data_IF_961531540936
#
_entry.id   IF_961531540936
#
_cell.length_a   1.000
_cell.length_b   1.000
_cell.length_c   1.000
_cell.angle_alpha   90.00
_cell.angle_beta   90.00
_cell.angle_gamma   90.00
#
_symmetry.space_group_name_H-M   'P 1'
#
loop_
_entity.id
_entity.type
_entity.pdbx_description
1 polymer ?
#
# COMPACT_ATOMS: atom_id res chain seq x y z
N UNK A 1 1.62 -54.57 -14.38
CA UNK A 1 2.02 -54.15 -13.09
C UNK A 1 2.78 -52.79 -13.00
N UNK A 2 1.93 -51.38 -12.55
CA UNK A 2 1.86 -50.61 -12.93
C UNK A 2 3.42 -49.98 -12.03
N UNK A 3 3.83 -48.50 -12.96
CA UNK A 3 4.51 -47.82 -11.99
C UNK A 3 4.11 -46.59 -11.14
N UNK A 4 3.97 -46.59 -9.71
CA UNK A 4 3.61 -45.82 -9.12
C UNK A 4 4.49 -44.51 -8.99
N UNK A 5 3.64 -43.51 -9.04
CA UNK A 5 3.97 -41.73 -8.93
C UNK A 5 5.50 -41.65 -7.46
N UNK A 6 6.18 -40.94 -7.62
CA UNK A 6 6.93 -40.32 -6.91
C UNK A 6 6.39 -39.09 -6.06
N UNK A 7 6.40 -39.07 -4.84
CA UNK A 7 5.26 -38.14 -3.96
C UNK A 7 6.92 -37.06 -3.58
N UNK A 8 6.29 -35.87 -3.64
CA UNK A 8 7.24 -34.83 -2.96
C UNK A 8 6.63 -35.38 -1.22
N UNK A 9 8.01 -34.53 -1.10
CA UNK A 9 7.97 -34.28 0.84
C UNK A 9 8.94 -33.08 0.80
N UNK A 10 8.20 -31.84 1.20
CA UNK A 10 9.08 -30.75 1.70
C UNK A 10 9.76 -30.92 3.18
N UNK A 11 10.40 -30.44 3.05
CA UNK A 11 11.32 -30.19 4.40
C UNK A 11 12.39 -29.42 3.95
N UNK A 12 12.11 -28.25 4.81
CA UNK A 12 13.58 -27.41 4.74
C UNK A 12 14.48 -27.29 5.73
N UNK A 13 15.69 -27.37 4.73
CA UNK A 13 16.96 -27.11 5.32
C UNK A 13 17.78 -26.13 4.52
N UNK A 14 18.09 -25.18 4.94
CA UNK A 14 19.61 -24.58 4.28
C UNK A 14 20.21 -25.17 2.94
N UNK A 15 20.33 -25.15 1.98
CA UNK A 15 21.14 -25.06 1.12
C UNK A 15 22.56 -24.24 1.29
N UNK A 16 23.69 -24.81 1.86
CA UNK A 16 25.10 -24.51 2.63
C UNK A 16 25.49 -25.41 1.63
N UNK A 17 26.19 -24.89 0.37
CA UNK A 17 27.10 -25.28 -0.64
C UNK A 17 28.07 -25.78 -0.05
N UNK A 18 28.55 -26.61 0.62
CA UNK A 18 30.13 -26.70 1.34
C UNK A 18 30.72 -27.48 0.30
N UNK A 19 31.16 -26.91 -1.09
CA UNK A 19 32.33 -27.65 -2.05
C UNK A 19 33.97 -27.51 -1.38
N UNK A 20 34.62 -28.94 -1.19
CA UNK A 20 35.58 -29.02 -0.72
C UNK A 20 35.96 -29.85 -2.21
N UNK A 21 37.12 -28.73 -2.65
CA UNK A 21 37.96 -28.39 -4.34
C UNK A 21 37.06 -28.26 -5.41
N UNK A 22 36.76 -27.22 -5.68
CA UNK A 22 37.32 -26.69 -6.63
C UNK A 22 37.49 -25.29 -7.03
N UNK A 23 39.01 -24.71 -7.94
CA UNK A 23 39.43 -23.55 -7.78
C UNK A 23 39.17 -22.63 -8.99
N UNK A 24 37.96 -22.30 -9.03
CA UNK A 24 37.48 -21.13 -9.67
C UNK A 24 36.51 -21.15 -9.69
N UNK A 25 35.90 -20.18 -8.71
CA UNK A 25 34.17 -19.50 -8.66
C UNK A 25 34.75 -18.19 -8.72
N UNK A 26 34.02 -17.24 -9.46
CA UNK A 26 33.78 -15.87 -9.53
C UNK A 26 33.63 -15.29 -8.43
N UNK A 27 34.73 -13.86 -7.87
CA UNK A 27 34.18 -13.39 -6.75
C UNK A 27 33.57 -12.30 -6.89
N UNK A 28 32.65 -12.03 -7.80
CA UNK A 28 32.42 -10.63 -8.20
C UNK A 28 31.07 -10.27 -8.53
N UNK A 29 29.89 -11.26 -7.89
CA UNK A 29 28.70 -11.65 -7.79
C UNK A 29 27.99 -10.95 -6.75
N UNK A 30 28.47 -11.62 -5.59
CA UNK A 30 27.67 -11.34 -4.36
C UNK A 30 27.61 -9.86 -3.84
N UNK A 31 28.97 -9.12 -4.13
CA UNK A 31 29.22 -7.83 -3.30
C UNK A 31 28.54 -6.77 -3.42
N UNK A 32 27.50 -6.49 -3.74
CA UNK A 32 26.47 -5.83 -4.33
C UNK A 32 25.24 -5.99 -4.30
N UNK A 33 24.52 -6.82 -3.28
CA UNK A 33 22.97 -6.95 -3.20
C UNK A 33 22.85 -6.06 -2.36
N UNK A 34 21.93 -4.86 -2.47
CA UNK A 34 21.47 -3.62 -2.03
C UNK A 34 21.05 -4.05 -0.89
N UNK A 35 19.73 -5.27 -1.40
CA UNK A 35 18.42 -5.19 -0.34
C UNK A 35 18.63 -6.55 0.56
N UNK A 36 18.20 -6.75 1.90
CA UNK A 36 18.18 -7.62 2.78
C UNK A 36 17.33 -8.38 3.42
N UNK A 37 16.95 -7.85 5.21
CA UNK A 37 15.74 -8.50 5.65
C UNK A 37 14.73 -7.39 5.40
N UNK A 38 13.47 -7.99 5.18
CA UNK A 38 11.94 -7.41 4.67
C UNK A 38 12.80 -6.25 3.75
N UNK A 39 13.43 -6.64 3.07
CA UNK A 39 13.58 -5.93 1.56
C UNK A 39 14.23 -4.58 1.92
N UNK A 40 14.68 -4.48 3.22
CA UNK A 40 15.39 -2.88 3.40
C UNK A 40 16.64 -3.39 2.69
N UNK A 41 17.16 -2.03 2.90
CA UNK A 41 18.95 -2.04 2.22
C UNK A 41 19.61 -2.63 3.29
N UNK A 42 21.31 -3.22 2.74
CA UNK A 42 21.80 -3.67 3.75
C UNK A 42 22.75 -2.79 4.31
N UNK A 43 23.53 -1.48 5.10
CA UNK A 43 24.40 -0.81 5.42
C UNK A 43 25.31 -1.13 5.33
N UNK A 44 26.25 -1.29 4.04
CA UNK A 44 27.81 -1.73 3.65
C UNK A 44 28.46 -1.27 5.04
N UNK A 45 28.86 -0.07 5.37
CA UNK A 45 29.46 0.32 6.67
C UNK A 45 29.28 -0.92 8.17
N UNK A 46 28.25 -0.57 8.77
CA UNK A 46 27.95 -1.25 9.75
C UNK A 46 27.50 -2.26 9.62
N UNK A 47 26.86 -2.99 8.47
CA UNK A 47 26.00 -4.48 8.32
C UNK A 47 25.19 -4.43 9.15
N UNK A 48 24.68 -3.74 9.13
CA UNK A 48 23.00 -2.97 9.70
C UNK A 48 21.93 -3.17 8.40
N UNK A 49 20.81 -3.52 8.79
CA UNK A 49 19.74 -3.11 8.08
C UNK A 49 19.43 -1.98 8.60
N UNK A 50 19.38 -1.25 7.19
CA UNK A 50 18.92 0.32 7.51
C UNK A 50 17.43 0.58 7.21
N UNK A 51 16.30 0.37 7.98
CA UNK A 51 15.15 1.17 8.02
C UNK A 51 15.20 2.52 7.74
N UNK A 52 14.11 3.11 7.15
CA UNK A 52 14.20 4.77 6.93
C UNK A 52 14.18 5.43 8.25
N UNK A 53 13.68 4.95 9.43
CA UNK A 53 14.01 5.91 10.70
C UNK A 53 14.72 5.03 11.46
N UNK A 54 15.16 3.76 11.49
CA UNK A 54 15.80 2.86 12.63
C UNK A 54 17.26 1.82 11.64
N UNK A 55 18.24 1.80 12.27
CA UNK A 55 19.05 0.75 12.10
C UNK A 55 18.71 -0.38 12.16
N UNK A 56 18.29 -1.53 12.36
CA UNK A 56 18.27 -2.77 12.53
C UNK A 56 19.40 -3.92 12.80
N UNK A 57 19.40 -4.33 13.74
CA UNK A 57 20.56 -5.83 13.76
C UNK A 57 19.82 -7.32 13.64
N UNK A 58 19.53 -7.99 12.90
CA UNK A 58 19.12 -8.93 12.78
C UNK A 58 19.26 -10.28 13.13
N UNK A 59 21.14 -10.14 13.95
CA UNK A 59 21.50 -11.22 14.80
C UNK A 59 20.42 -11.02 16.18
N UNK A 60 20.55 -9.63 16.79
CA UNK A 60 19.81 -10.26 18.18
C UNK A 60 18.43 -9.60 17.72
N UNK A 61 17.52 -9.11 16.98
CA UNK A 61 16.13 -8.91 16.53
C UNK A 61 16.16 -7.75 17.35
N UNK A 62 16.79 -6.43 17.08
CA UNK A 62 16.49 -5.44 17.97
C UNK A 62 16.51 -4.30 16.63
N UNK A 63 16.28 -2.97 17.33
CA UNK A 63 16.90 -1.59 17.02
C UNK A 63 18.13 -1.28 17.89
N UNK A 64 18.39 -0.14 16.92
CA UNK A 64 19.95 0.12 17.34
C UNK A 64 20.01 1.41 18.36
N UNK A 65 19.01 2.30 17.70
CA UNK A 65 18.52 3.63 18.53
C UNK A 65 17.04 3.08 19.07
N UNK A 66 16.71 3.93 19.99
CA UNK A 66 14.93 4.00 20.90
C UNK A 66 14.51 4.55 19.23
N UNK A 67 12.85 3.72 19.76
CA UNK A 67 11.92 3.57 18.82
C UNK A 67 11.49 5.44 19.09
N UNK A 68 11.48 5.80 18.09
CA UNK A 68 10.66 7.23 18.12
C UNK A 68 9.52 7.39 18.80
N UNK A 69 8.74 6.12 18.18
CA UNK A 69 7.35 5.70 18.55
C UNK A 69 7.06 5.49 19.94
N UNK A 70 7.92 4.80 20.44
CA UNK A 70 7.77 4.01 21.98
C UNK A 70 7.38 3.11 21.69
N UNK A 71 6.92 2.36 20.81
CA UNK A 71 6.04 1.42 20.73
C UNK A 71 6.08 -0.10 22.17
N UNK A 72 6.88 -0.29 22.20
CA UNK A 72 7.04 -1.42 23.65
C UNK A 72 7.70 -0.74 24.51
N UNK A 73 7.77 -1.52 25.61
CA UNK A 73 8.25 -1.59 27.04
C UNK A 73 9.77 -1.73 26.92
N UNK A 74 10.40 -1.86 25.73
CA UNK A 74 11.81 -1.93 25.70
C UNK A 74 12.01 -0.82 24.34
N UNK A 75 12.71 -0.04 24.15
CA UNK A 75 12.63 1.12 23.35
C UNK A 75 13.39 0.69 22.26
N UNK A 76 13.84 -0.66 22.06
CA UNK A 76 14.63 -1.61 20.80
C UNK A 76 14.16 -2.64 20.79
N UNK A 77 12.82 -3.30 21.01
CA UNK A 77 12.26 -4.24 20.39
C UNK A 77 11.58 -3.99 19.08
N UNK A 78 11.87 -5.07 18.44
CA UNK A 78 11.49 -5.40 17.04
C UNK A 78 10.72 -6.06 16.83
N UNK A 79 9.38 -5.68 16.19
CA UNK A 79 8.84 -6.09 15.59
C UNK A 79 7.38 -7.22 16.39
N UNK A 80 7.54 -6.18 17.56
CA UNK A 80 6.69 -6.75 19.14
C UNK A 80 7.48 -8.16 19.33
N UNK A 81 8.90 -8.52 19.21
CA UNK A 81 9.35 -9.88 18.91
C UNK A 81 9.27 -11.17 18.20
N UNK A 82 7.92 -10.79 17.36
CA UNK A 82 7.78 -11.76 16.08
C UNK A 82 7.79 -11.33 14.69
N UNK A 83 9.05 -11.65 14.27
CA UNK A 83 9.70 -11.11 12.70
C UNK A 83 9.52 -11.75 11.96
N UNK A 84 8.70 -13.20 12.09
CA UNK A 84 7.93 -14.12 11.32
C UNK A 84 6.90 -13.99 11.04
N UNK A 85 5.90 -13.09 11.74
CA UNK A 85 4.11 -12.68 10.80
C UNK A 85 4.46 -11.16 10.79
N UNK A 86 5.44 -10.12 11.64
CA UNK A 86 5.25 -9.06 11.33
C UNK A 86 6.26 -8.32 10.16
N UNK A 87 5.61 -7.34 9.75
CA UNK A 87 6.67 -6.46 8.64
C UNK A 87 6.81 -5.20 9.58
N UNK A 88 7.92 -4.71 9.25
CA UNK A 88 7.80 -3.07 10.15
C UNK A 88 8.46 -2.52 8.46
N UNK A 89 7.71 -2.07 7.65
CA UNK A 89 8.56 -1.17 6.82
C UNK A 89 9.01 -0.03 6.53
N UNK A 90 8.92 1.01 7.64
CA UNK A 90 10.12 1.75 8.12
C UNK A 90 11.15 1.86 9.40
N UNK A 91 10.22 1.20 10.32
CA UNK A 91 10.86 0.94 11.63
C UNK A 91 10.07 1.97 12.50
N UNK A 92 8.93 2.07 12.12
CA UNK A 92 8.02 2.63 13.41
C UNK A 92 6.73 2.24 13.21
N UNK A 93 5.79 1.57 13.14
CA UNK A 93 4.47 1.20 12.31
C UNK A 93 3.49 1.06 13.79
N UNK A 94 2.25 1.70 13.88
CA UNK A 94 1.21 2.29 14.22
C UNK A 94 -0.17 2.09 13.26
N UNK A 95 -1.35 1.84 13.28
CA UNK A 95 -2.74 1.98 12.34
C UNK A 95 -3.65 3.32 12.90
N UNK A 96 -4.06 3.92 11.87
CA UNK A 96 -4.44 5.11 12.16
C UNK A 96 -6.07 5.31 12.64
N UNK A 97 -5.55 6.38 13.74
CA UNK A 97 -6.82 6.70 14.35
C UNK A 97 -7.31 8.16 14.18
N UNK A 98 -8.78 8.30 14.07
CA UNK A 98 -9.31 9.82 13.38
C UNK A 98 -10.12 10.09 14.63
N UNK A 99 -10.62 11.05 14.99
CA UNK A 99 -11.62 11.49 15.64
C UNK A 99 -12.85 11.58 14.54
N UNK A 100 -13.95 11.65 15.05
CA UNK A 100 -15.14 11.54 14.07
C UNK A 100 -15.41 12.81 13.36
N UNK A 101 -14.80 14.04 13.94
CA UNK A 101 -14.32 15.22 13.21
C UNK A 101 -13.28 14.94 11.98
N UNK A 102 -12.98 13.85 11.64
CA UNK A 102 -11.58 13.89 10.68
C UNK A 102 -10.31 14.46 11.00
N UNK A 103 -10.42 14.42 12.44
CA UNK A 103 -8.76 14.83 12.99
C UNK A 103 -7.71 13.72 13.16
N UNK A 104 -6.97 13.56 13.48
CA UNK A 104 -5.65 12.68 13.18
C UNK A 104 -5.73 12.39 14.63
N UNK A 105 -5.36 11.45 15.29
CA UNK A 105 -5.37 10.99 17.02
C UNK A 105 -4.10 10.54 17.75
N UNK A 106 -3.15 10.06 16.00
CA UNK A 106 -2.64 9.01 16.23
C UNK A 106 -2.58 7.64 15.62
N UNK A 107 -1.98 6.46 16.44
CA UNK A 107 -2.20 5.12 15.76
C UNK A 107 -1.86 3.84 17.10
N UNK A 108 -2.94 2.96 16.81
CA UNK A 108 -2.86 1.74 17.56
C UNK A 108 -1.80 0.65 16.98
N UNK A 109 -0.97 -0.45 17.50
CA UNK A 109 -0.09 -0.86 17.30
C UNK A 109 0.35 -1.38 16.16
N UNK A 110 -0.52 -1.72 14.90
CA UNK A 110 -0.07 -2.07 13.66
C UNK A 110 0.57 -1.64 12.80
N UNK A 111 0.53 -0.28 12.14
CA UNK A 111 0.97 0.39 11.00
C UNK A 111 0.24 1.62 10.64
N UNK A 112 0.92 2.59 9.94
CA UNK A 112 -0.03 3.61 9.67
C UNK A 112 -0.53 2.63 8.14
N UNK A 113 -1.27 1.76 8.07
CA UNK A 113 -1.67 0.68 7.90
C UNK A 113 -3.31 0.28 7.82
N UNK A 114 -3.88 -0.87 7.16
CA UNK A 114 -5.02 -1.29 7.15
C UNK A 114 -6.02 -0.20 7.03
N UNK A 115 -7.69 -0.75 7.86
CA UNK A 115 -8.62 0.33 7.71
C UNK A 115 -8.67 0.78 9.01
N UNK A 116 -8.67 2.25 8.49
CA UNK A 116 -8.72 3.84 9.75
C UNK A 116 -9.85 3.13 10.77
N UNK A 117 -9.36 3.62 11.92
CA UNK A 117 -10.33 3.85 13.04
C UNK A 117 -10.96 4.93 13.21
N UNK A 118 -12.23 4.94 13.58
CA UNK A 118 -12.66 6.41 14.17
C UNK A 118 -12.80 6.18 16.16
N UNK A 119 -12.17 6.54 16.11
CA UNK A 119 -12.44 6.62 18.16
C UNK A 119 -12.06 7.88 18.71
N UNK A 120 -13.62 8.84 19.10
CA UNK A 120 -13.89 10.11 19.82
C UNK A 120 -13.26 9.55 21.62
N UNK A 121 -12.88 8.56 21.82
CA UNK A 121 -12.45 8.28 23.52
C UNK A 121 -11.05 8.65 23.86
N UNK A 122 -10.64 8.89 25.44
CA UNK A 122 -9.97 9.32 26.28
C UNK A 122 -8.83 8.43 26.49
N UNK A 123 -8.66 7.00 25.70
CA UNK A 123 -7.82 6.16 26.45
C UNK A 123 -6.51 6.23 25.42
N UNK A 124 -5.53 6.00 25.93
CA UNK A 124 -4.07 5.87 25.53
C UNK A 124 -4.60 4.28 24.22
N UNK A 125 -4.24 4.76 23.19
CA UNK A 125 -4.38 3.43 22.34
C UNK A 125 -2.86 3.12 21.90
N UNK A 126 -1.76 3.63 21.73
CA UNK A 126 -0.69 3.72 21.22
C UNK A 126 -0.49 2.42 21.92
N UNK A 127 -0.93 1.45 23.05
CA UNK A 127 -0.17 0.10 22.81
C UNK A 127 -1.36 -1.08 23.03
N UNK A 128 -2.63 -0.47 22.48
CA UNK A 128 -3.80 -1.13 21.42
C UNK A 128 -3.52 -1.58 20.63
N UNK A 129 -3.93 -2.95 20.00
CA UNK A 129 -3.91 -3.65 18.64
C UNK A 129 -5.64 -2.55 18.37
N UNK A 130 -5.57 -2.95 17.27
CA UNK A 130 -7.13 -2.17 16.33
C UNK A 130 -8.03 -2.64 16.59
N UNK A 131 -8.21 -3.94 16.73
CA UNK A 131 -8.99 -5.04 17.47
C UNK A 131 -9.74 -4.90 19.13
N UNK A 132 -8.63 -4.33 20.02
CA UNK A 132 -8.67 -4.17 20.91
C UNK A 132 -9.52 -2.70 20.96
N UNK A 133 -8.87 -1.51 20.26
CA UNK A 133 -9.35 -0.60 20.30
C UNK A 133 -10.85 -0.47 19.86
N UNK A 134 -10.80 -1.13 18.56
CA UNK A 134 -12.68 -1.23 18.16
C UNK A 134 -13.36 -1.92 19.65
N UNK A 135 -13.06 -2.81 20.51
CA UNK A 135 -13.54 -3.65 21.63
C UNK A 135 -13.87 -2.38 22.27
N UNK A 136 -12.74 -1.87 22.66
CA UNK A 136 -13.03 -0.47 23.66
C UNK A 136 -13.97 0.84 23.04
N UNK A 137 -14.61 0.42 22.23
CA UNK A 137 -15.64 2.00 21.82
C UNK A 137 -14.64 2.78 20.20
N UNK A 138 -14.25 1.59 19.63
CA UNK A 138 -13.40 2.07 18.45
C UNK A 138 -14.26 1.43 17.20
N UNK A 139 -14.58 2.58 15.97
CA UNK A 139 -15.30 2.11 15.30
C UNK A 139 -14.43 2.16 13.58
N UNK A 140 -14.54 0.85 12.86
CA UNK A 140 -13.89 1.16 11.65
C UNK A 140 -14.29 2.28 11.09
N UNK A 141 -13.91 3.02 9.55
CA UNK A 141 -13.99 3.88 8.84
C UNK A 141 -15.10 3.60 8.26
N UNK A 142 -15.31 2.27 7.23
CA UNK A 142 -16.87 2.66 6.87
C UNK A 142 -17.92 1.73 7.37
N UNK A 143 -17.53 1.65 8.59
CA UNK A 143 -18.79 1.55 9.70
C UNK A 143 -19.60 3.16 9.85
N UNK A 144 -18.40 3.68 9.93
CA UNK A 144 -19.08 4.69 10.74
C UNK A 144 -19.68 6.12 10.12
N UNK A 145 -20.41 6.81 10.45
CA UNK A 145 -21.33 7.75 9.64
C UNK A 145 -20.57 9.35 9.97
N UNK A 146 -19.41 9.62 8.90
CA UNK A 146 -19.16 10.63 9.04
C UNK A 146 -19.44 11.65 7.94
N UNK A 147 -19.26 12.88 8.61
CA UNK A 147 -19.68 14.20 7.59
C UNK A 147 -18.52 14.03 6.50
N UNK A 148 -18.90 14.95 5.33
CA UNK A 148 -18.16 15.01 4.23
C UNK A 148 -16.57 15.77 4.72
N UNK A 149 -16.54 16.68 5.47
CA UNK A 149 -15.35 17.47 5.81
C UNK A 149 -14.77 16.57 6.36
N UNK A 150 -15.01 15.86 7.66
CA UNK A 150 -14.33 14.65 8.19
C UNK A 150 -13.91 13.64 7.14
N UNK A 151 -14.04 13.03 6.25
CA UNK A 151 -14.05 12.20 5.20
C UNK A 151 -12.92 12.99 4.15
N UNK A 152 -13.12 14.01 3.94
CA UNK A 152 -12.00 14.89 2.87
C UNK A 152 -10.90 15.18 4.33
N UNK A 153 -10.79 15.27 5.27
CA UNK A 153 -9.67 15.33 5.92
C UNK A 153 -9.00 14.46 6.46
N UNK A 154 -10.09 13.21 6.70
CA UNK A 154 -9.15 11.62 6.85
C UNK A 154 -8.41 11.36 5.26
N UNK A 155 -8.98 11.33 4.51
CA UNK A 155 -8.16 11.38 2.71
C UNK A 155 -7.24 12.05 2.75
N UNK A 156 -7.45 13.30 2.89
CA UNK A 156 -6.34 14.35 2.68
C UNK A 156 -4.93 13.60 3.60
N UNK A 157 -5.02 13.35 4.74
CA UNK A 157 -4.10 12.92 6.40
C UNK A 157 -3.46 11.90 5.11
N UNK A 158 -4.32 10.65 4.75
CA UNK A 158 -3.88 9.32 4.12
C UNK A 158 -3.00 9.67 3.15
N UNK A 159 -3.36 10.74 2.00
CA UNK A 159 -3.01 10.45 0.97
C UNK A 159 -1.60 11.51 0.72
N UNK A 160 -1.35 12.05 2.05
CA UNK A 160 -0.49 13.27 2.34
C UNK A 160 0.57 12.45 3.04
N UNK A 161 0.56 11.57 3.31
CA UNK A 161 1.77 10.47 3.83
C UNK A 161 2.60 10.02 3.27
N UNK A 162 2.18 10.37 1.40
CA UNK A 162 2.76 9.63 0.92
C UNK A 162 3.30 10.66 -0.54
N UNK A 163 3.53 11.82 0.73
CA UNK A 163 4.62 12.88 0.05
C UNK A 163 5.73 13.04 -0.24
N UNK A 164 6.15 13.46 -1.24
CA UNK A 164 7.84 13.41 -1.91
C UNK A 164 8.06 11.87 -2.42
N UNK A 165 7.39 10.87 -2.52
CA UNK A 165 7.48 9.57 -2.53
C UNK A 165 7.42 9.30 -4.28
N UNK A 166 8.17 8.93 -5.13
CA UNK A 166 8.27 8.25 -6.39
C UNK A 166 7.13 7.36 -6.95
N UNK A 167 6.39 8.03 -7.65
CA UNK A 167 5.55 7.20 -8.45
C UNK A 167 6.10 7.51 -9.91
N UNK A 168 6.46 6.01 -10.48
CA UNK A 168 7.26 5.97 -11.64
C UNK A 168 8.37 7.14 -12.14
N UNK A 169 7.85 8.07 -13.15
CA UNK A 169 8.67 9.02 -13.33
C UNK A 169 8.57 10.33 -12.70
N UNK A 170 7.70 10.49 -11.28
CA UNK A 170 7.35 11.41 -10.91
C UNK A 170 7.53 11.13 -9.72
N UNK A 171 7.19 12.57 -9.05
CA UNK A 171 7.54 12.55 -7.41
C UNK A 171 5.95 12.99 -6.91
N UNK A 172 5.16 12.58 -6.29
CA UNK A 172 4.05 12.83 -5.23
C UNK A 172 4.11 14.00 -5.06
N UNK A 173 2.99 15.05 -5.13
CA UNK A 173 2.97 16.36 -4.31
C UNK A 173 1.78 16.51 -3.98
N UNK A 174 1.12 16.66 -3.13
CA UNK A 174 -0.06 16.59 -2.54
C UNK A 174 -0.22 18.46 -3.08
N UNK A 175 0.65 19.17 -2.91
CA UNK A 175 0.27 20.59 -3.21
C UNK A 175 0.26 20.37 -4.82
N UNK A 176 0.61 19.83 -4.99
CA UNK A 176 0.09 19.89 -6.77
C UNK A 176 -1.49 19.76 -6.40
N UNK A 177 -2.37 19.35 -6.18
CA UNK A 177 -3.63 18.88 -6.20
C UNK A 177 -4.62 20.40 -5.66
N UNK A 178 -5.58 20.71 -6.21
CA UNK A 178 -6.37 21.75 -5.65
C UNK A 178 -6.56 22.02 -4.26
N UNK A 179 -6.36 23.06 -3.45
CA UNK A 179 -6.24 23.18 -1.93
C UNK A 179 -5.44 21.96 -1.38
N UNK A 180 -4.07 21.67 -1.35
CA UNK A 180 -4.01 20.68 -1.31
C UNK A 180 -4.63 19.79 -0.36
N UNK A 181 -5.68 19.31 -1.10
CA UNK A 181 -6.27 18.12 -0.03
C UNK A 181 -7.48 17.11 -1.31
N UNK A 182 -7.81 16.23 -0.60
CA UNK A 182 -8.52 14.97 -1.34
C UNK A 182 -9.91 15.60 -0.95
N UNK A 183 -11.12 15.47 -1.58
CA UNK A 183 -12.23 16.12 -1.86
C UNK A 183 -13.13 15.16 -1.58
N UNK A 184 -14.18 15.25 -0.65
CA UNK A 184 -15.45 14.10 -0.79
C UNK A 184 -16.81 14.63 -1.20
N UNK A 185 -17.14 13.99 -1.98
CA UNK A 185 -18.52 14.43 -2.37
C UNK A 185 -19.80 13.25 -2.56
N UNK A 186 -20.30 12.23 -1.61
CA UNK A 186 -21.04 11.55 -2.39
C UNK A 186 -21.94 11.41 -3.11
N UNK A 187 -22.11 12.47 -3.63
CA UNK A 187 -23.14 12.64 -5.52
C UNK A 187 -22.33 12.86 -6.54
N UNK A 188 -21.33 13.07 -6.48
CA UNK A 188 -20.21 12.66 -7.73
C UNK A 188 -19.88 10.97 -8.16
N UNK A 189 -20.15 10.79 -9.51
CA UNK A 189 -19.94 10.05 -10.30
C UNK A 189 -18.93 9.12 -10.18
N UNK A 190 -18.95 7.79 -9.93
CA UNK A 190 -18.02 7.02 -9.67
C UNK A 190 -17.77 6.76 -8.28
N UNK A 191 -16.51 5.92 -7.81
CA UNK A 191 -15.83 5.65 -6.63
C UNK A 191 -14.56 7.00 -6.46
N UNK A 192 -14.12 7.06 -7.36
CA UNK A 192 -13.29 8.61 -7.22
C UNK A 192 -13.35 9.18 -8.92
N UNK A 193 -13.12 10.34 -8.57
CA UNK A 193 -13.22 11.25 -9.90
C UNK A 193 -12.20 12.26 -9.73
N UNK A 194 -11.22 12.96 -10.74
CA UNK A 194 -10.60 13.52 -11.14
C UNK A 194 -11.01 14.67 -11.67
N UNK A 195 -10.37 15.97 -11.75
CA UNK A 195 -10.90 17.37 -12.82
C UNK A 195 -9.11 17.55 -13.49
N UNK A 196 -8.92 16.92 -14.00
CA UNK A 196 -7.46 17.31 -14.79
C UNK A 196 -7.29 18.63 -15.41
N UNK A 197 -6.61 19.58 -15.14
CA UNK A 197 -6.60 20.89 -16.15
C UNK A 197 -6.16 20.77 -17.32
N UNK A 198 -5.79 19.91 -17.43
CA UNK A 198 -5.15 19.53 -18.78
C UNK A 198 -6.36 18.69 -19.92
N UNK A 199 -7.22 18.37 -18.92
CA UNK A 199 -8.97 18.48 -20.08
C UNK A 199 -9.78 19.33 -19.94
N UNK A 200 -9.56 20.84 -19.12
CA UNK A 200 -10.20 21.86 -19.36
C UNK A 200 -9.62 22.89 -18.51
N UNK A 201 -9.19 23.82 -19.33
CA UNK A 201 -8.54 25.00 -19.02
C UNK A 201 -8.76 25.86 -17.42
N UNK A 202 -10.41 25.89 -16.94
CA UNK A 202 -10.87 26.66 -15.99
C UNK A 202 -10.93 25.55 -15.08
N UNK A 203 -10.41 24.21 -14.92
CA UNK A 203 -10.43 23.36 -14.02
C UNK A 203 -8.79 23.04 -13.33
N UNK A 204 -9.01 23.08 -12.04
CA UNK A 204 -7.62 22.77 -11.32
C UNK A 204 -7.37 21.61 -11.04
N UNK A 205 -6.48 20.92 -10.65
CA UNK A 205 -6.20 19.46 -10.83
C UNK A 205 -6.31 19.18 -9.21
N UNK A 206 -7.90 18.44 -9.61
CA UNK A 206 -8.90 18.15 -8.46
C UNK A 206 -8.70 16.83 -8.13
N UNK A 207 -9.15 15.83 -6.77
CA UNK A 207 -9.15 14.31 -6.80
C UNK A 207 -10.48 14.73 -5.77
N UNK A 208 -11.72 14.05 -5.91
CA UNK A 208 -12.85 13.75 -5.35
C UNK A 208 -13.07 12.14 -5.04
N UNK A 209 -13.03 11.84 -3.90
CA UNK A 209 -13.85 10.55 -3.59
C UNK A 209 -15.00 10.68 -3.11
N UNK A 210 -16.01 9.78 -3.23
CA UNK A 210 -17.18 9.37 -3.00
C UNK A 210 -17.93 8.30 -1.80
N UNK A 211 -16.83 8.07 -2.12
CA UNK A 211 -16.71 6.20 -1.04
C UNK A 211 -17.69 5.49 -1.56
N UNK A 212 -18.22 5.54 -2.78
CA UNK A 212 -19.21 4.28 -3.68
C UNK A 212 -17.99 3.27 -4.41
N UNK A 213 -16.93 2.65 -3.95
CA UNK A 213 -16.28 1.63 -4.85
C UNK A 213 -16.76 0.14 -3.77
N UNK A 214 -16.36 -0.72 -4.30
CA UNK A 214 -16.66 -1.92 -3.63
C UNK A 214 -15.59 -2.95 -3.29
N UNK A 215 -14.62 -2.31 -2.62
CA UNK A 215 -13.43 -2.34 -1.62
C UNK A 215 -13.19 -2.13 -0.33
N UNK A 216 -12.82 -2.37 0.51
CA UNK A 216 -12.47 -2.05 1.55
C UNK A 216 -11.53 -0.26 1.68
N UNK A 217 -11.82 0.64 2.32
CA UNK A 217 -11.17 1.91 2.95
C UNK A 217 -9.52 1.08 3.45
N UNK A 218 -8.72 0.56 3.22
CA UNK A 218 -7.19 0.73 3.79
C UNK A 218 -6.46 2.07 3.06
N UNK A 219 -5.49 2.34 3.82
CA UNK A 219 -4.48 3.85 3.77
C UNK A 219 -3.86 2.51 2.32
N UNK A 220 -3.65 1.79 2.27
CA UNK A 220 -3.23 1.45 0.86
C UNK A 220 -3.73 1.66 -0.74
N UNK A 221 -5.16 1.20 -0.09
CA UNK A 221 -6.18 0.84 -1.28
C UNK A 221 -6.33 2.45 -1.28
N UNK A 222 -6.71 3.55 -0.13
CA UNK A 222 -6.97 4.80 -0.68
C UNK A 222 -5.65 5.53 -1.73
N UNK A 223 -4.34 5.26 -0.88
CA UNK A 223 -3.15 6.02 -1.59
C UNK A 223 -3.34 5.19 -2.56
N UNK A 224 -3.49 4.05 -3.17
CA UNK A 224 -2.91 3.41 -5.01
C UNK A 224 -4.48 4.05 -5.53
N UNK A 225 -5.82 4.30 -5.10
CA UNK A 225 -6.95 5.08 -5.85
C UNK A 225 -6.40 6.48 -6.06
N UNK A 226 -6.19 7.27 -4.85
CA UNK A 226 -5.87 8.28 -5.16
C UNK A 226 -4.53 8.65 -5.67
N UNK A 227 -3.75 8.32 -5.68
CA UNK A 227 -2.31 8.37 -5.65
C UNK A 227 -2.01 8.09 -7.49
N UNK A 228 -1.97 6.64 -7.54
CA UNK A 228 -1.92 5.65 -8.94
C UNK A 228 -2.71 5.52 -9.75
N UNK A 229 -4.11 5.87 -9.38
CA UNK A 229 -5.10 6.17 -10.90
C UNK A 229 -5.65 7.22 -10.75
N UNK A 230 -6.07 7.98 -9.68
CA UNK A 230 -6.14 9.26 -10.18
C UNK A 230 -5.06 10.84 -10.29
N UNK A 231 -4.32 10.54 -9.50
CA UNK A 231 -3.31 11.88 -10.04
C UNK A 231 -2.22 10.99 -10.92
N UNK A 232 -1.47 10.23 -10.44
CA UNK A 232 -0.29 9.82 -12.00
C UNK A 232 -1.35 9.60 -13.16
N UNK A 233 -2.39 8.70 -12.87
CA UNK A 233 -2.68 8.16 -14.20
C UNK A 233 -3.85 9.42 -14.85
N UNK A 234 -4.82 10.22 -14.19
CA UNK A 234 -5.58 10.90 -14.80
C UNK A 234 -4.87 12.22 -15.11
N UNK A 235 -4.63 12.88 -14.42
CA UNK A 235 -3.96 13.83 -14.11
C UNK A 235 -2.56 14.41 -14.59
N UNK A 236 -1.50 13.67 -14.40
CA UNK A 236 -0.43 13.79 -14.99
C UNK A 236 0.27 13.13 -16.48
N UNK A 237 -1.01 11.84 -16.38
CA UNK A 237 -0.34 10.56 -17.82
C UNK A 237 -1.86 11.04 -18.36
N UNK A 238 -2.16 11.72 -18.45
CA UNK A 238 -3.66 12.30 -19.35
C UNK A 238 -4.62 10.76 -19.83
N UNK A 239 -4.75 9.79 -19.04
CA UNK A 239 -5.11 8.61 -19.54
C UNK A 239 -6.29 8.99 -18.72
N UNK A 240 -7.54 8.01 -19.30
CA UNK A 240 -8.97 8.13 -19.27
C UNK A 240 -10.24 7.98 -19.77
N UNK A 241 -11.41 7.96 -19.25
CA UNK A 241 -12.76 7.24 -19.76
C UNK A 241 -12.78 8.38 -21.28
N UNK A 242 -12.78 9.13 -21.50
CA UNK A 242 -12.77 10.42 -22.44
C UNK A 242 -12.98 9.56 -23.91
N UNK A 243 -14.11 9.61 -24.63
CA UNK A 243 -14.50 8.99 -25.56
C UNK A 243 -13.25 8.99 -27.15
N UNK A 244 -12.71 10.43 -26.35
CA UNK A 244 -11.64 10.38 -27.76
C UNK A 244 -10.00 9.80 -27.45
N UNK A 245 -9.86 9.58 -26.20
CA UNK A 245 -8.72 9.18 -25.23
C UNK A 245 -9.02 7.24 -25.25
N UNK A 246 -9.76 6.75 -25.26
CA UNK A 246 -9.95 5.52 -24.99
C UNK A 246 -9.02 4.71 -23.92
N UNK A 247 -8.61 4.86 -23.33
CA UNK A 247 -7.25 4.46 -22.20
C UNK A 247 -7.71 4.58 -20.71
N UNK A 248 -8.77 4.41 -20.06
CA UNK A 248 -8.94 4.37 -18.80
C UNK A 248 -8.03 3.24 -18.27
N UNK A 249 -8.48 2.04 -19.16
CA UNK A 249 -7.62 0.61 -18.66
C UNK A 249 -6.20 0.88 -18.53
N UNK A 250 -5.36 1.77 -19.16
CA UNK A 250 -4.04 2.07 -18.87
C UNK A 250 -3.87 2.43 -17.09
N UNK A 251 -4.77 3.41 -16.62
CA UNK A 251 -4.28 3.37 -15.34
C UNK A 251 -4.78 2.50 -14.31
N UNK A 252 -5.35 1.19 -14.55
CA UNK A 252 -5.97 -0.04 -14.05
C UNK A 252 -4.18 -0.42 -14.23
N UNK A 253 -3.63 -0.34 -15.29
CA UNK A 253 -2.49 -1.19 -15.72
C UNK A 253 -1.33 -0.48 -14.46
N UNK A 254 -1.57 0.63 -14.45
CA UNK A 254 -0.40 1.57 -13.93
C UNK A 254 -0.94 1.30 -12.38
N UNK A 255 -2.09 0.92 -11.85
CA UNK A 255 -2.10 0.25 -10.02
C UNK A 255 -1.74 -1.01 -10.55
N UNK A 256 -1.68 -1.91 -10.98
CA UNK A 256 -1.48 -3.34 -11.33
C UNK A 256 0.02 -3.33 -11.15
N UNK A 257 0.82 -2.52 -11.63
CA UNK A 257 2.33 -2.37 -11.83
C UNK A 257 3.04 -1.41 -11.00
N UNK A 258 1.98 -0.98 -10.22
CA UNK A 258 3.31 -0.18 -9.06
C UNK A 258 3.33 -0.97 -7.82
N UNK A 259 4.50 -1.68 -7.35
CA UNK A 259 4.75 -2.78 -6.87
C UNK A 259 4.44 -2.32 -5.19
N UNK A 260 5.08 -1.46 -5.30
CA UNK A 260 5.17 -0.26 -3.63
C UNK A 260 4.30 -0.18 -3.25
N UNK A 261 3.10 0.20 -3.99
CA UNK A 261 1.32 -0.38 -2.88
C UNK A 261 0.56 -1.59 -3.35
N UNK A 262 0.72 -1.70 -4.53
CA UNK A 262 0.05 -3.13 -5.12
C UNK A 262 0.09 -4.18 -4.12
N UNK A 263 1.54 -4.41 -3.85
CA UNK A 263 1.74 -4.73 -3.04
C UNK A 263 1.44 -5.43 -1.27
N UNK A 264 0.62 -4.49 -0.60
CA UNK A 264 0.49 -4.22 0.46
C UNK A 264 -1.31 -3.99 0.12
N UNK A 265 -1.59 -3.60 -0.68
CA UNK A 265 -3.34 -3.52 -0.92
C UNK A 265 -3.87 -4.89 -0.97
N UNK A 266 -5.13 -4.67 -0.66
CA UNK A 266 -6.31 -5.83 -0.38
C UNK A 266 -6.51 -7.07 -1.81
N UNK A 267 -6.84 -8.25 -1.13
CA UNK A 267 -7.29 -8.83 -2.11
C UNK A 267 -8.57 -8.16 -3.34
N UNK A 268 -9.53 -7.94 -2.22
CA UNK A 268 -10.83 -7.66 -3.40
C UNK A 268 -10.32 -5.93 -3.58
N UNK A 269 -9.59 -5.23 -3.38
CA UNK A 269 -9.19 -4.37 -3.95
C UNK A 269 -7.79 -4.69 -5.53
N UNK A 270 -7.45 -5.43 -5.10
CA UNK A 270 -6.60 -6.44 -6.46
C UNK A 270 -7.63 -6.75 -7.58
N UNK A 271 -8.85 -7.68 -7.23
CA UNK A 271 -10.07 -8.09 -7.63
C UNK A 271 -10.62 -6.94 -8.55
N UNK A 272 -11.03 -5.92 -7.38
CA UNK A 272 -11.44 -4.77 -8.59
C UNK A 272 -10.95 -3.98 -9.63
N UNK A 273 -9.53 -3.68 -9.07
CA UNK A 273 -8.64 -3.15 -10.48
C UNK A 273 -8.96 -3.97 -11.71
N UNK A 274 -8.30 -5.80 -11.91
CA UNK A 274 -8.87 -6.79 -12.18
C UNK A 274 -9.62 -6.59 -13.17
N UNK A 275 -11.00 -6.62 -12.45
CA UNK A 275 -12.26 -6.61 -12.90
C UNK A 275 -12.22 -5.22 -13.90
N UNK A 276 -11.80 -4.25 -13.24
CA UNK A 276 -12.12 -3.31 -14.04
C UNK A 276 -11.06 -2.86 -15.13
N UNK A 277 -10.04 -3.39 -15.16
CA UNK A 277 -9.00 -3.94 -16.05
C UNK A 277 -10.03 -4.27 -17.27
N UNK A 278 -10.62 -5.43 -17.34
CA UNK A 278 -11.30 -6.49 -18.21
C UNK A 278 -12.00 -5.49 -18.76
N UNK A 279 -13.26 -4.85 -18.04
CA UNK A 279 -13.97 -4.24 -18.63
C UNK A 279 -13.77 -3.19 -19.49
N UNK A 280 -12.85 -2.28 -19.08
CA UNK A 280 -12.14 -0.95 -20.55
C UNK A 280 -11.25 -1.95 -21.27
N UNK A 281 -10.56 -3.05 -21.06
CA UNK A 281 -10.25 -3.63 -22.16
C UNK A 281 -11.09 -3.81 -22.81
N UNK A 282 -12.32 -4.94 -22.73
CA UNK A 282 -13.49 -4.37 -23.51
C UNK A 282 -14.09 -3.20 -24.03
N UNK A 283 -14.35 -2.66 -23.58
CA UNK A 283 -15.15 -1.13 -23.94
C UNK A 283 -14.24 -0.69 -24.93
N UNK A 284 -12.89 0.06 -24.67
CA UNK A 284 -12.12 0.07 -25.26
C UNK A 284 -11.55 -0.06 -26.58
N UNK A 285 -10.92 -1.23 -26.52
CA UNK A 285 -10.24 -2.01 -27.55
C UNK A 285 -10.90 -3.65 -28.18
N UNK A 286 -12.47 -3.42 -27.92
CA UNK A 286 -13.42 -5.03 -28.34
C UNK A 286 -12.85 -6.36 -28.12
N UNK A 287 -11.84 -6.46 -26.74
CA UNK A 287 -11.41 -7.37 -26.73
C UNK A 287 -12.04 -7.88 -25.55
N UNK A 288 -11.92 -9.60 -25.40
CA UNK A 288 -12.54 -9.85 -24.20
C UNK A 288 -12.18 -10.41 -23.26
N UNK A 289 -10.48 -10.65 -23.50
CA UNK A 289 -9.30 -10.88 -22.88
C UNK A 289 -8.43 -9.81 -22.36
N UNK A 290 -7.98 -9.62 -20.67
CA UNK A 290 -7.24 -9.09 -20.69
C UNK A 290 -5.45 -9.06 -21.75
N UNK A 291 -4.58 -8.18 -21.74
CA UNK A 291 -3.00 -9.02 -22.12
C UNK A 291 -2.43 -10.37 -21.50
N UNK A 292 -1.74 -11.12 -22.06
CA UNK A 292 -1.58 -12.38 -21.51
C UNK A 292 -0.27 -12.85 -20.35
N UNK A 293 0.06 -10.75 -19.84
CA UNK A 293 0.89 -10.64 -19.02
C UNK A 293 -0.10 -10.61 -17.30
N UNK A 294 -1.47 -10.06 -18.01
CA UNK A 294 -2.50 -10.16 -16.53
C UNK A 294 -3.48 -11.47 -16.29
N UNK A 295 -3.36 -12.22 -17.27
CA UNK A 295 -4.52 -13.61 -17.27
C UNK A 295 -4.10 -14.02 -16.02
N UNK A 296 -3.38 -14.60 -15.05
CA UNK A 296 -3.02 -15.11 -14.38
C UNK A 296 -3.29 -13.94 -12.47
N UNK A 297 -3.11 -13.06 -13.02
CA UNK A 297 -3.16 -12.45 -11.96
C UNK A 297 -5.16 -12.12 -12.34
N UNK A 298 -5.40 -11.90 -13.15
CA UNK A 298 -6.71 -11.79 -13.32
C UNK A 298 -7.71 -13.16 -12.49
N UNK A 299 -7.43 -14.40 -13.02
CA UNK A 299 -7.94 -15.79 -12.72
C UNK A 299 -7.45 -15.75 -11.15
N UNK A 300 -6.79 -15.13 -10.63
CA UNK A 300 -6.19 -15.87 -9.05
C UNK A 300 -7.25 -14.16 -8.19
N UNK A 301 -7.80 -13.11 -9.08
CA UNK A 301 -8.36 -12.60 -8.07
C UNK A 301 -9.33 -12.26 -8.32
N UNK A 302 -10.47 -11.95 -9.59
CA UNK A 302 -11.44 -11.62 -10.12
C UNK A 302 -12.50 -11.89 -9.14
N UNK A 303 -12.38 -13.31 -8.30
CA UNK A 303 -13.80 -13.06 -7.45
C UNK A 303 -13.25 -12.76 -5.86
N UNK A 304 -12.21 -11.85 -5.57
CA UNK A 304 -12.07 -11.08 -4.27
C UNK A 304 -13.05 -9.84 -4.06
N UNK A 305 -13.96 -9.75 -3.40
CA UNK A 305 -14.73 -8.98 -3.27
C UNK A 305 -14.65 -8.39 -1.45
#
# INVERSE_FOLDING_TARGET
MGCKQLTYKNSIFLKVVHSKNDKTASKNVLSSYRYNYQGQELDQETGKVAFQLRLYDPRINRWLTTDPAGQYHSPYMAMGNNPITRTDPDGGEDEPVYGSDGTYRGDTVEGFTGEPIIYDGDLDFSKMTADELVTAGGSFYDLTLLTSAAKSSILTHIVSRFDGNKVYDKTFDISSIEGSKIYFDRNDAGGWNSRPKSMHSSWNDRITSTGQYSYTTTVENVQSSAIVHEWYSHIIKGQGNYNHLKSHRLAYKNVINFKKLRNKTTDDYKGFNLRALQQYTKEETGRNLVDPLYRGLYNRYKNSY
#
